data_IF_287916445934
#
_entry.id   IF_287916445934
#
_cell.length_a   1.000
_cell.length_b   1.000
_cell.length_c   1.000
_cell.angle_alpha   90.00
_cell.angle_beta   90.00
_cell.angle_gamma   90.00
#
_symmetry.space_group_name_H-M   'P 1'
#
loop_
_entity.id
_entity.type
_entity.pdbx_description
1 polymer ?
#
# COMPACT_ATOMS: atom_id res chain seq x y z
N UNK A 1 34.63 63.45 -48.39
CA UNK A 1 34.10 63.46 -47.43
C UNK A 1 32.75 62.08 -48.19
N UNK A 2 32.52 62.26 -49.11
CA UNK A 2 31.56 61.95 -50.05
C UNK A 2 31.76 60.21 -49.91
N UNK A 3 32.76 59.69 -49.98
CA UNK A 3 32.81 58.29 -50.21
C UNK A 3 33.48 57.64 -49.37
N UNK A 4 33.43 58.32 -47.44
CA UNK A 4 33.19 57.66 -46.06
C UNK A 4 31.52 57.37 -45.96
N UNK A 5 31.01 58.60 -46.06
CA UNK A 5 29.99 58.36 -46.00
C UNK A 5 28.73 57.25 -46.49
N UNK A 6 29.16 57.33 -47.90
CA UNK A 6 28.58 55.69 -48.64
C UNK A 6 28.94 54.36 -47.78
N UNK A 7 30.34 54.19 -47.76
CA UNK A 7 30.52 53.05 -46.82
C UNK A 7 30.52 52.96 -45.60
N UNK A 8 30.09 54.22 -44.59
CA UNK A 8 29.35 53.60 -43.49
C UNK A 8 28.15 53.33 -43.39
N UNK A 9 26.98 54.09 -44.37
CA UNK A 9 25.38 53.96 -44.85
C UNK A 9 25.38 51.92 -45.66
N UNK A 10 26.51 51.32 -46.25
CA UNK A 10 26.24 50.52 -46.44
C UNK A 10 26.71 49.40 -45.46
N UNK A 11 28.00 49.73 -44.35
CA UNK A 11 28.05 48.54 -43.27
C UNK A 11 27.21 48.60 -42.17
N UNK A 12 26.44 49.56 -42.15
CA UNK A 12 24.67 49.43 -40.80
C UNK A 12 23.83 48.88 -41.27
N UNK A 13 23.46 49.13 -43.13
CA UNK A 13 22.82 47.78 -43.90
C UNK A 13 22.68 46.87 -44.19
N UNK A 14 24.34 45.91 -44.18
CA UNK A 14 24.57 44.72 -43.90
C UNK A 14 24.65 44.34 -42.61
N UNK A 15 24.97 44.80 -41.63
CA UNK A 15 25.27 44.41 -40.14
C UNK A 15 23.72 44.38 -39.57
N UNK A 16 22.46 45.67 -39.95
CA UNK A 16 21.28 45.70 -39.46
C UNK A 16 20.40 43.94 -40.07
N UNK A 17 20.65 43.74 -41.53
CA UNK A 17 20.11 42.74 -41.76
C UNK A 17 20.76 41.46 -41.41
N UNK A 18 21.71 41.08 -41.07
CA UNK A 18 22.55 39.85 -40.62
C UNK A 18 21.74 39.82 -38.91
N UNK A 19 21.69 41.11 -38.18
CA UNK A 19 21.10 40.71 -37.09
C UNK A 19 19.68 40.53 -37.33
N UNK A 20 18.66 41.20 -37.72
CA UNK A 20 17.37 40.81 -38.00
C UNK A 20 16.92 39.63 -38.65
N UNK A 21 18.33 38.63 -39.41
CA UNK A 21 18.17 37.43 -39.77
C UNK A 21 18.37 36.72 -38.23
N UNK A 22 19.39 36.86 -37.31
CA UNK A 22 19.86 36.23 -36.35
C UNK A 22 18.44 36.18 -35.41
N UNK A 23 18.05 37.77 -35.43
CA UNK A 23 17.02 37.81 -34.29
C UNK A 23 15.75 36.86 -35.12
N UNK A 24 15.45 36.66 -36.55
CA UNK A 24 14.20 35.58 -37.12
C UNK A 24 14.08 34.10 -36.62
N UNK A 25 15.86 33.85 -36.93
CA UNK A 25 15.92 32.34 -36.34
C UNK A 25 16.21 31.73 -35.01
N UNK A 26 16.34 33.05 -34.22
CA UNK A 26 15.87 32.60 -32.64
C UNK A 26 14.43 32.96 -32.17
N UNK A 27 13.48 33.77 -33.27
CA UNK A 27 12.33 33.44 -32.78
C UNK A 27 11.53 32.02 -33.43
N UNK A 28 12.26 31.96 -34.47
CA UNK A 28 11.72 30.18 -35.01
C UNK A 28 12.14 29.15 -33.88
N UNK A 29 13.65 28.90 -33.55
CA UNK A 29 13.62 28.54 -32.81
C UNK A 29 12.67 28.54 -31.59
N UNK A 30 12.56 29.39 -30.64
CA UNK A 30 11.92 29.31 -30.02
C UNK A 30 10.45 29.19 -30.08
N UNK A 31 9.88 29.36 -30.97
CA UNK A 31 8.14 29.17 -31.20
C UNK A 31 8.45 27.23 -31.95
N UNK A 32 9.26 26.95 -32.33
CA UNK A 32 9.79 25.85 -32.84
C UNK A 32 9.83 24.81 -31.38
N UNK A 33 10.26 25.43 -30.59
CA UNK A 33 10.77 24.81 -29.05
C UNK A 33 9.19 24.78 -28.67
N UNK A 34 8.40 26.22 -28.52
CA UNK A 34 6.98 26.04 -27.71
C UNK A 34 6.20 24.88 -28.32
N UNK A 35 6.30 24.69 -29.65
CA UNK A 35 5.67 23.44 -30.18
C UNK A 35 5.98 22.12 -29.83
N UNK A 36 7.10 22.04 -30.06
CA UNK A 36 7.62 20.60 -29.65
C UNK A 36 7.17 20.26 -27.96
N UNK A 37 7.35 21.39 -26.98
CA UNK A 37 7.18 21.49 -25.75
C UNK A 37 4.99 20.97 -25.81
N UNK A 38 5.08 21.56 -26.46
CA UNK A 38 3.17 21.65 -26.35
C UNK A 38 2.63 20.16 -27.16
N UNK A 39 3.32 19.67 -28.34
CA UNK A 39 3.16 18.49 -28.77
C UNK A 39 3.80 17.59 -27.68
N UNK A 40 4.59 17.54 -27.29
CA UNK A 40 5.26 16.79 -25.95
C UNK A 40 4.16 16.97 -24.69
N UNK A 41 3.82 17.63 -24.48
CA UNK A 41 2.74 17.76 -23.23
C UNK A 41 1.12 17.35 -23.65
N UNK A 42 0.84 17.60 -25.24
CA UNK A 42 -0.28 16.69 -25.03
C UNK A 42 -0.02 15.00 -25.81
N UNK A 43 1.21 14.94 -26.21
CA UNK A 43 1.47 13.32 -26.23
C UNK A 43 1.79 12.85 -24.77
N UNK A 44 2.24 13.73 -23.49
CA UNK A 44 2.27 13.09 -22.60
C UNK A 44 1.60 14.00 -21.17
N UNK A 45 0.21 14.00 -22.26
CA UNK A 45 -0.81 14.11 -20.94
C UNK A 45 -1.13 12.58 -20.28
N UNK A 46 -0.47 12.37 -19.11
CA UNK A 46 -1.13 10.94 -18.50
C UNK A 46 -2.49 11.17 -18.52
N UNK A 47 -3.01 10.54 -19.22
CA UNK A 47 -4.58 10.31 -19.40
C UNK A 47 -5.01 10.41 -17.71
N UNK A 48 -5.32 11.56 -17.07
CA UNK A 48 -5.93 11.59 -15.85
C UNK A 48 -7.15 12.41 -16.74
N UNK A 49 -8.31 11.38 -17.06
CA UNK A 49 -9.90 11.28 -17.41
C UNK A 49 -9.54 11.47 -15.90
N UNK A 50 -10.25 12.51 -15.59
CA UNK A 50 -11.46 12.73 -14.16
C UNK A 50 -12.49 11.63 -14.38
N UNK A 51 -12.24 10.43 -14.19
CA UNK A 51 -12.41 9.37 -13.84
C UNK A 51 -13.26 10.16 -12.16
N UNK A 52 -13.94 11.25 -12.83
CA UNK A 52 -15.07 10.93 -10.98
C UNK A 52 -15.62 9.34 -11.37
N UNK A 53 -14.87 9.05 -10.04
CA UNK A 53 -15.38 7.64 -9.83
C UNK A 53 -16.53 7.56 -9.62
N UNK A 54 -17.54 6.89 -9.97
CA UNK A 54 -18.44 6.92 -10.10
C UNK A 54 -18.71 5.48 -9.15
N UNK A 55 -18.89 5.38 -7.62
CA UNK A 55 -18.82 4.47 -7.00
C UNK A 55 -19.64 3.45 -6.85
N UNK A 56 -20.88 4.31 -7.19
CA UNK A 56 -22.06 3.71 -7.56
C UNK A 56 -22.62 2.87 -8.73
N UNK A 57 -21.10 2.55 -9.71
CA UNK A 57 -21.03 2.00 -10.87
C UNK A 57 -19.69 1.05 -10.45
N UNK A 58 -19.02 0.96 -9.76
CA UNK A 58 -18.29 -0.02 -8.95
C UNK A 58 -18.71 -1.20 -8.35
N UNK A 59 -19.78 -0.78 -7.48
CA UNK A 59 -20.13 -1.66 -6.25
C UNK A 59 -21.37 -2.22 -7.36
N UNK A 60 -22.55 -1.51 -7.93
CA UNK A 60 -22.89 -2.32 -8.90
C UNK A 60 -22.26 -3.23 -9.96
N UNK A 61 -21.20 -2.97 -10.70
CA UNK A 61 -20.30 -3.81 -11.75
C UNK A 61 -20.02 -5.09 -10.98
N UNK A 62 -19.17 -4.78 -9.59
CA UNK A 62 -18.87 -5.83 -9.32
C UNK A 62 -19.71 -6.73 -8.52
N UNK A 63 -21.44 -6.59 -8.36
CA UNK A 63 -22.33 -7.45 -8.33
C UNK A 63 -22.90 -8.35 -8.66
N UNK A 64 -22.42 -8.39 -10.63
CA UNK A 64 -22.71 -8.87 -11.67
C UNK A 64 -21.62 -9.53 -12.58
N UNK A 65 -20.35 -9.06 -11.81
CA UNK A 65 -19.29 -10.11 -12.28
C UNK A 65 -19.40 -11.45 -11.99
N UNK A 66 -19.86 -12.84 -12.43
CA UNK A 66 -19.22 -14.42 -12.06
C UNK A 66 -19.07 -14.46 -10.65
N UNK A 67 -19.43 -14.57 -9.97
CA UNK A 67 -19.64 -14.87 -8.41
C UNK A 67 -19.20 -16.97 -8.64
N UNK A 68 -19.30 -17.27 -9.69
CA UNK A 68 -19.19 -18.86 -10.39
C UNK A 68 -17.86 -19.06 -10.56
N UNK A 69 -18.16 -18.76 -12.05
CA UNK A 69 -15.93 -18.78 -12.45
C UNK A 69 -14.71 -18.29 -11.59
N UNK A 70 -14.86 -17.23 -10.81
CA UNK A 70 -13.87 -16.87 -9.70
C UNK A 70 -13.65 -17.91 -8.37
N UNK A 71 -15.03 -18.09 -8.13
CA UNK A 71 -15.44 -19.68 -6.78
C UNK A 71 -14.19 -20.77 -7.17
N UNK A 72 -15.15 -21.12 -8.23
CA UNK A 72 -14.50 -22.90 -9.04
C UNK A 72 -12.92 -22.33 -9.58
N UNK A 73 -12.41 -21.21 -9.61
CA UNK A 73 -10.82 -20.78 -9.82
C UNK A 73 -10.24 -20.96 -8.68
N UNK A 74 -10.85 -20.41 -7.45
CA UNK A 74 -9.92 -20.57 -5.88
C UNK A 74 -10.05 -21.87 -4.91
N UNK A 75 -11.46 -22.67 -5.34
CA UNK A 75 -11.74 -23.53 -4.88
C UNK A 75 -10.36 -24.83 -5.16
N UNK A 76 -10.00 -24.42 -6.12
CA UNK A 76 -8.56 -25.35 -6.72
C UNK A 76 -7.64 -25.20 -5.92
N UNK A 77 -7.46 -24.50 -5.37
CA UNK A 77 -6.04 -23.71 -4.79
C UNK A 77 -6.20 -23.83 -2.96
N UNK A 78 -7.32 -23.65 -2.82
CA UNK A 78 -7.76 -24.47 -1.09
C UNK A 78 -6.57 -25.53 -0.99
N UNK A 79 -5.96 -26.01 -0.30
CA UNK A 79 -4.91 -26.29 0.46
C UNK A 79 -5.88 -27.07 1.99
N UNK A 80 -5.99 -27.96 2.01
CA UNK A 80 -6.60 -28.17 3.75
C UNK A 80 -5.71 -27.77 4.84
N UNK A 81 -5.87 -26.68 5.56
CA UNK A 81 -4.93 -26.08 6.37
C UNK A 81 -4.68 -27.33 7.67
N UNK A 82 -5.35 -28.59 7.83
CA UNK A 82 -5.12 -29.27 8.75
C UNK A 82 -4.06 -30.19 8.43
N UNK A 83 -3.26 -30.07 6.91
CA UNK A 83 -2.41 -31.44 6.65
C UNK A 83 -1.34 -30.99 7.67
N UNK A 84 -0.84 -32.41 8.45
CA UNK A 84 0.29 -32.48 9.26
C UNK A 84 1.43 -32.48 8.60
N UNK A 85 2.06 -30.95 9.11
CA UNK A 85 3.62 -30.24 8.70
C UNK A 85 4.53 -31.46 8.20
N UNK A 86 4.46 -32.15 7.26
CA UNK A 86 5.97 -32.51 6.82
C UNK A 86 7.02 -32.01 6.25
N UNK A 87 8.47 -31.52 6.58
CA UNK A 87 9.32 -30.87 6.10
C UNK A 87 9.54 -31.06 4.77
N UNK A 88 9.28 -30.39 4.17
CA UNK A 88 9.33 -30.15 2.52
C UNK A 88 10.68 -30.41 2.31
N UNK A 89 10.86 -30.79 0.80
CA UNK A 89 12.41 -30.98 0.17
C UNK A 89 13.21 -30.29 0.57
N UNK A 90 14.60 -30.30 0.77
CA UNK A 90 15.52 -28.88 1.06
C UNK A 90 15.42 -27.89 -0.52
N UNK A 91 15.42 -28.55 -1.62
CA UNK A 91 15.42 -28.25 -2.67
C UNK A 91 14.45 -27.21 -3.43
N UNK A 92 13.11 -27.73 -2.33
CA UNK A 92 12.06 -26.79 -2.57
C UNK A 92 11.37 -25.05 -1.57
N UNK A 93 12.97 -24.82 -1.25
CA UNK A 93 12.56 -23.60 -0.07
C UNK A 93 12.92 -22.55 -0.83
N UNK A 94 11.84 -21.43 -0.61
CA UNK A 94 12.25 -19.95 -0.90
C UNK A 94 12.12 -19.05 0.07
N UNK A 95 13.55 -18.07 0.54
CA UNK A 95 13.34 -17.48 1.54
C UNK A 95 13.81 -15.81 1.36
N UNK A 96 14.40 -15.24 2.35
CA UNK A 96 14.85 -14.06 2.38
C UNK A 96 16.20 -14.20 3.28
N UNK A 97 17.21 -12.86 3.16
CA UNK A 97 18.06 -12.61 4.54
C UNK A 97 17.04 -12.30 5.62
N UNK A 98 17.64 -12.14 6.78
CA UNK A 98 17.08 -11.75 8.20
C UNK A 98 16.74 -10.32 7.70
N UNK A 99 15.59 -10.03 8.46
CA UNK A 99 15.05 -8.65 8.14
C UNK A 99 14.81 -8.10 9.70
N UNK A 100 14.89 -6.98 10.28
CA UNK A 100 14.53 -6.40 11.75
C UNK A 100 13.29 -5.45 10.82
N UNK A 101 12.08 -5.96 11.21
CA UNK A 101 10.52 -5.49 11.01
C UNK A 101 9.70 -5.93 11.82
N UNK A 102 8.79 -4.78 12.18
CA UNK A 102 7.12 -5.64 13.13
C UNK A 102 6.61 -6.29 12.60
N UNK A 103 5.16 -6.45 13.23
CA UNK A 103 4.37 -7.45 12.61
C UNK A 103 3.72 -7.13 10.99
N UNK A 104 3.68 -6.20 10.46
CA UNK A 104 2.78 -5.76 9.56
C UNK A 104 4.00 -5.82 8.22
N UNK A 105 5.39 -6.12 8.63
CA UNK A 105 6.65 -6.21 7.78
C UNK A 105 6.17 -7.57 7.91
N UNK A 106 6.70 -8.72 9.41
CA UNK A 106 6.85 -10.08 8.01
C UNK A 106 5.24 -10.83 7.61
N UNK A 107 4.58 -9.72 8.14
CA UNK A 107 3.16 -10.32 7.40
C UNK A 107 3.18 -10.22 5.78
N UNK A 108 3.89 -9.16 5.34
CA UNK A 108 3.95 -8.96 4.12
C UNK A 108 4.94 -9.76 3.37
N UNK A 109 6.21 -9.79 3.99
CA UNK A 109 6.92 -10.89 3.47
C UNK A 109 6.93 -12.24 3.62
N UNK A 110 5.78 -12.72 4.61
CA UNK A 110 5.73 -14.41 4.58
C UNK A 110 4.49 -14.47 3.24
N UNK A 111 3.38 -13.71 3.07
CA UNK A 111 2.49 -13.39 2.24
C UNK A 111 2.81 -13.42 0.53
N UNK A 112 4.42 -12.35 0.21
CA UNK A 112 4.67 -12.41 -0.28
C UNK A 112 5.47 -14.00 -1.32
N UNK A 113 6.30 -14.12 -0.26
CA UNK A 113 6.43 -15.58 -0.29
C UNK A 113 5.66 -16.71 -0.64
N UNK A 114 4.89 -16.97 -0.06
CA UNK A 114 3.95 -17.66 0.13
C UNK A 114 3.24 -18.11 -1.59
N UNK A 115 2.89 -16.59 -2.15
CA UNK A 115 2.23 -16.59 -3.71
C UNK A 115 3.60 -16.56 -4.03
N UNK A 116 4.88 -16.38 -4.10
CA UNK A 116 5.80 -16.36 -5.15
C UNK A 116 6.29 -18.10 -4.94
N UNK A 117 6.32 -18.82 -3.80
CA UNK A 117 6.15 -20.33 -2.97
C UNK A 117 5.58 -21.10 -4.13
N UNK A 118 4.00 -20.58 -4.19
CA UNK A 118 2.92 -21.10 -5.08
C UNK A 118 3.23 -20.79 -6.24
N UNK A 119 3.67 -19.63 -7.07
CA UNK A 119 4.00 -19.52 -8.26
C UNK A 119 5.55 -20.85 -9.07
N UNK A 120 6.09 -20.92 -8.07
CA UNK A 120 7.62 -21.47 -7.98
C UNK A 120 7.46 -23.03 -7.46
N UNK A 121 6.48 -23.64 -7.26
CA UNK A 121 6.03 -24.48 -6.19
C UNK A 121 7.44 -24.83 -4.97
N UNK A 122 7.88 -23.81 -4.13
CA UNK A 122 8.22 -23.71 -3.29
C UNK A 122 7.69 -23.16 -1.83
N UNK A 123 8.35 -24.28 -0.92
CA UNK A 123 7.32 -23.32 0.15
C UNK A 123 8.85 -22.21 1.37
N UNK A 124 8.02 -21.36 1.23
CA UNK A 124 8.19 -20.25 2.07
C UNK A 124 8.88 -20.49 3.39
N UNK A 125 10.12 -20.39 3.92
CA UNK A 125 10.80 -20.70 5.04
C UNK A 125 11.81 -19.26 5.44
N UNK A 126 11.92 -19.32 6.97
CA UNK A 126 12.93 -18.26 7.50
C UNK A 126 14.45 -19.05 7.78
N UNK A 127 15.74 -18.51 8.16
CA UNK A 127 16.46 -18.37 8.45
C UNK A 127 16.45 -18.79 9.87
N UNK A 128 17.06 -19.55 10.56
CA UNK A 128 17.08 -19.89 11.96
C UNK A 128 17.55 -18.90 12.81
N UNK A 129 18.41 -18.45 12.51
CA UNK A 129 18.63 -16.71 13.22
C UNK A 129 17.89 -15.74 13.05
N UNK A 130 16.74 -15.69 12.59
CA UNK A 130 15.51 -14.55 12.37
C UNK A 130 15.27 -14.43 13.99
N UNK A 131 15.97 -13.65 13.94
CA UNK A 131 15.75 -13.18 15.88
C UNK A 131 14.05 -12.24 15.71
N UNK A 132 13.95 -12.02 14.88
CA UNK A 132 12.45 -11.05 14.48
C UNK A 132 11.03 -12.17 14.89
N UNK A 133 11.63 -12.97 14.23
CA UNK A 133 10.41 -14.07 13.81
C UNK A 133 10.38 -14.80 15.16
N UNK A 134 11.64 -14.86 15.93
CA UNK A 134 11.31 -15.63 17.25
C UNK A 134 10.70 -14.95 18.63
N UNK A 135 11.06 -13.74 18.35
CA UNK A 135 10.67 -12.53 19.44
C UNK A 135 8.85 -12.28 19.48
N UNK A 136 8.32 -12.65 18.17
CA UNK A 136 6.77 -12.19 17.63
C UNK A 136 5.99 -13.71 17.46
N UNK A 137 6.92 -14.92 17.86
CA UNK A 137 6.36 -16.10 17.81
C UNK A 137 5.23 -15.99 19.27
N UNK A 138 5.15 -16.19 20.03
CA UNK A 138 3.84 -15.93 20.86
C UNK A 138 3.01 -15.60 20.61
N UNK A 139 3.23 -14.31 20.06
CA UNK A 139 2.07 -12.86 19.60
C UNK A 139 1.46 -14.11 17.73
N UNK A 140 2.49 -14.38 17.02
CA UNK A 140 1.87 -15.08 16.12
C UNK A 140 1.22 -15.79 16.38
N UNK A 141 1.45 -16.97 17.31
CA UNK A 141 0.58 -17.65 17.82
C UNK A 141 -1.03 -17.88 17.95
N UNK A 142 -1.19 -16.58 18.85
CA UNK A 142 -2.12 -15.88 19.50
C UNK A 142 -3.09 -15.60 18.66
N UNK A 143 -2.45 -14.36 17.69
CA UNK A 143 -3.11 -13.36 17.01
C UNK A 143 -3.37 -14.19 15.36
N UNK A 144 -2.56 -15.50 14.59
CA UNK A 144 -2.90 -15.78 13.66
C UNK A 144 -2.25 -17.30 13.64
N UNK A 145 -3.12 -18.27 14.59
CA UNK A 145 -2.98 -19.29 14.27
C UNK A 145 -2.32 -19.88 13.26
N UNK A 146 -3.04 -20.02 12.01
CA UNK A 146 -2.53 -20.24 10.75
C UNK A 146 -1.56 -20.04 10.09
N UNK A 147 -1.09 -18.92 10.15
CA UNK A 147 0.17 -18.22 9.85
C UNK A 147 1.35 -18.86 10.77
N UNK A 148 1.03 -19.07 12.10
CA UNK A 148 2.28 -19.52 12.93
C UNK A 148 2.14 -20.77 12.65
N UNK A 149 1.11 -21.38 12.32
CA UNK A 149 1.69 -23.20 11.71
C UNK A 149 2.29 -23.68 10.56
N UNK A 150 2.27 -22.24 9.73
CA UNK A 150 3.21 -22.51 8.40
C UNK A 150 4.62 -22.02 8.68
N UNK A 151 4.88 -21.32 9.80
CA UNK A 151 6.28 -20.93 9.45
C UNK A 151 7.42 -22.42 10.03
N UNK A 152 8.33 -22.39 9.38
CA UNK A 152 9.50 -23.25 9.11
C UNK A 152 10.62 -22.35 9.07
N UNK A 153 11.96 -22.73 10.24
CA UNK A 153 12.79 -22.67 9.83
C UNK A 153 14.19 -22.91 9.27
N UNK A 154 15.08 -22.88 8.32
CA UNK A 154 16.26 -23.39 7.89
C UNK A 154 16.95 -23.96 8.78
N UNK A 155 17.80 -24.81 9.15
CA UNK A 155 19.07 -25.09 10.01
C UNK A 155 20.20 -24.56 9.42
N UNK A 156 21.21 -24.29 10.09
CA UNK A 156 22.03 -23.30 9.89
C UNK A 156 23.16 -24.02 9.20
N UNK A 157 23.36 -24.71 8.23
CA UNK A 157 24.05 -25.46 7.54
C UNK A 157 23.54 -26.42 6.26
N UNK A 158 22.98 -25.16 6.34
CA UNK A 158 22.49 -25.27 4.14
C UNK A 158 23.21 -24.64 3.25
N UNK A 159 24.16 -26.02 2.97
CA UNK A 159 25.22 -25.33 1.72
C UNK A 159 24.77 -25.44 -0.27
N UNK A 160 23.41 -25.78 -0.86
CA UNK A 160 23.28 -25.70 -1.35
C UNK A 160 22.23 -24.60 -1.78
N UNK A 161 22.43 -23.49 -1.93
CA UNK A 161 21.92 -22.42 -2.04
C UNK A 161 21.89 -21.47 -3.25
N UNK A 162 21.25 -21.76 -3.76
CA UNK A 162 20.95 -20.65 -5.18
C UNK A 162 20.28 -18.95 -4.89
N UNK A 163 21.63 -17.64 -4.85
CA UNK A 163 21.25 -16.60 -4.57
C UNK A 163 20.47 -15.76 -5.44
N UNK A 164 19.02 -15.04 -5.59
CA UNK A 164 19.38 -14.34 -7.31
C UNK A 164 18.64 -12.81 -6.41
N UNK A 165 19.54 -11.69 -6.90
CA UNK A 165 18.60 -10.45 -6.31
C UNK A 165 17.86 -10.07 -7.33
N UNK A 166 16.82 -9.89 -6.49
CA UNK A 166 15.22 -9.42 -6.68
C UNK A 166 14.68 -8.48 -5.99
N UNK A 167 13.72 -7.60 -6.52
CA UNK A 167 13.43 -6.20 -6.00
C UNK A 167 14.33 -5.34 -5.37
N UNK A 168 15.44 -4.69 -5.92
CA UNK A 168 16.51 -4.17 -5.17
C UNK A 168 16.14 -2.86 -4.24
N UNK A 169 14.80 -2.69 -4.18
CA UNK A 169 14.63 -1.41 -3.14
C UNK A 169 13.29 -1.64 -2.59
N UNK A 170 12.91 -1.23 -1.35
CA UNK A 170 11.33 -1.00 -0.80
C UNK A 170 10.73 -0.76 -1.71
N UNK A 171 9.54 -1.57 -1.65
CA UNK A 171 7.95 -1.51 -2.07
C UNK A 171 8.26 -1.58 -3.65
N UNK A 172 9.46 -2.15 -4.62
CA UNK A 172 9.43 -2.19 -5.87
C UNK A 172 8.72 -3.45 -6.20
N UNK A 173 8.30 -3.72 -7.10
CA UNK A 173 7.61 -4.98 -7.83
C UNK A 173 8.13 -5.48 -9.12
N UNK A 174 8.67 -6.67 -9.08
CA UNK A 174 9.14 -7.36 -10.18
C UNK A 174 8.21 -8.68 -10.39
N UNK A 175 8.29 -8.88 -11.35
CA UNK A 175 7.30 -9.94 -12.09
C UNK A 175 7.85 -11.39 -11.73
N UNK A 176 7.52 -11.75 -10.54
CA UNK A 176 7.82 -13.37 -9.89
C UNK A 176 8.06 -14.63 -11.06
N UNK A 177 7.50 -14.17 -12.05
CA UNK A 177 7.74 -15.15 -13.23
C UNK A 177 9.26 -15.39 -13.95
N UNK A 178 10.05 -14.00 -13.83
CA UNK A 178 11.28 -14.40 -14.36
C UNK A 178 12.08 -15.10 -13.27
N UNK A 179 11.50 -16.21 -12.51
CA UNK A 179 12.31 -16.59 -11.00
C UNK A 179 11.88 -18.21 -11.83
N UNK A 180 10.85 -18.24 -13.03
CA UNK A 180 10.22 -19.91 -13.48
C UNK A 180 11.56 -20.31 -14.13
N UNK A 181 12.33 -21.33 -13.68
CA UNK A 181 13.10 -22.37 -14.56
C UNK A 181 14.64 -21.78 -13.82
N UNK A 182 14.88 -20.90 -12.87
CA UNK A 182 15.89 -20.61 -11.89
C UNK A 182 16.31 -22.06 -11.05
N UNK A 183 17.33 -22.45 -11.17
CA UNK A 183 17.88 -23.33 -10.23
C UNK A 183 16.68 -24.75 -9.96
N UNK A 184 16.40 -25.69 -10.49
CA UNK A 184 16.20 -26.73 -9.65
C UNK A 184 16.90 -27.63 -9.39
N UNK A 185 16.42 -27.64 -7.79
CA UNK A 185 17.29 -28.64 -7.48
C UNK A 185 18.54 -27.92 -5.99
N UNK A 186 17.99 -26.54 -5.51
CA UNK A 186 18.40 -26.37 -5.00
C UNK A 186 17.67 -24.79 -4.24
N UNK A 187 17.65 -24.61 -2.93
CA UNK A 187 17.13 -23.52 -2.18
C UNK A 187 17.33 -22.10 -2.72
N UNK A 188 16.08 -21.52 -2.71
CA UNK A 188 16.25 -20.55 -3.75
C UNK A 188 16.63 -18.93 -2.19
N UNK A 189 17.42 -18.37 -2.31
CA UNK A 189 17.29 -16.97 -1.43
C UNK A 189 17.15 -15.98 -2.32
N UNK A 190 16.09 -14.71 -2.45
CA UNK A 190 15.84 -13.75 -2.74
C UNK A 190 16.86 -12.72 -1.78
N UNK A 191 17.76 -12.24 -2.59
CA UNK A 191 18.94 -11.18 -1.71
C UNK A 191 18.64 -9.56 -2.38
N UNK A 192 17.43 -9.34 -2.57
CA UNK A 192 17.37 -7.73 -2.42
C UNK A 192 16.60 -7.31 -1.55
N UNK A 193 15.31 -6.61 -1.42
CA UNK A 193 14.60 -6.17 -0.39
C UNK A 193 13.73 -7.67 0.34
N UNK A 194 14.07 -7.43 1.49
CA UNK A 194 13.55 -8.69 2.37
C UNK A 194 12.56 -8.68 2.56
N UNK A 195 11.17 -7.56 2.47
CA UNK A 195 10.26 -7.33 2.67
C UNK A 195 8.91 -7.67 1.94
N UNK A 196 8.92 -7.20 0.40
CA UNK A 196 8.36 -7.72 -0.36
C UNK A 196 6.92 -6.91 -0.63
N UNK A 197 7.27 -5.02 0.16
CA UNK A 197 6.31 -4.73 0.54
C UNK A 197 5.07 -3.84 -0.67
N UNK A 198 4.98 -4.69 -0.72
CA UNK A 198 3.95 -4.61 -2.30
C UNK A 198 2.48 -5.72 -3.01
N UNK A 199 1.45 -5.56 -2.36
CA UNK A 199 0.15 -6.25 -2.52
C UNK A 199 0.48 -6.92 -3.76
N UNK A 200 1.30 -6.59 -5.05
CA UNK A 200 1.09 -7.24 -6.24
C UNK A 200 1.28 -8.52 -6.25
N UNK A 201 2.16 -9.00 -5.46
CA UNK A 201 2.92 -10.52 -5.10
C UNK A 201 1.81 -11.38 -4.55
N UNK A 202 0.58 -10.81 -3.69
CA UNK A 202 -0.05 -11.75 -3.42
C UNK A 202 -1.75 -11.58 -3.44
N UNK A 203 -2.19 -10.23 -3.76
CA UNK A 203 -3.48 -9.86 -4.03
C UNK A 203 -4.28 -10.93 -4.80
N UNK A 204 -3.50 -11.17 -5.96
CA UNK A 204 -4.38 -12.58 -6.89
C UNK A 204 -4.99 -13.81 -5.89
N UNK A 205 -4.47 -14.13 -4.64
CA UNK A 205 -4.41 -14.92 -4.00
C UNK A 205 -5.32 -14.47 -2.69
N UNK A 206 -5.95 -13.42 -2.58
CA UNK A 206 -6.24 -12.78 -1.34
C UNK A 206 -7.27 -13.31 -0.07
N UNK A 207 -7.98 -14.44 -1.30
CA UNK A 207 -8.82 -15.44 -0.03
C UNK A 207 -8.29 -16.18 0.67
N UNK A 208 -6.63 -17.06 -0.05
CA UNK A 208 -5.77 -17.59 0.61
C UNK A 208 -5.09 -17.25 1.67
N UNK A 209 -4.66 -15.78 1.42
CA UNK A 209 -3.92 -15.07 2.43
C UNK A 209 -4.96 -14.48 3.43
N UNK A 210 -5.86 -14.35 3.35
CA UNK A 210 -7.00 -13.95 4.16
C UNK A 210 -7.40 -15.45 5.39
N UNK A 211 -7.17 -16.29 4.66
CA UNK A 211 -7.09 -17.62 5.60
C UNK A 211 -6.33 -18.19 6.37
N UNK A 212 -4.88 -17.42 5.80
CA UNK A 212 -3.54 -17.35 6.49
C UNK A 212 -3.60 -16.08 7.93
N UNK A 213 -3.85 -15.40 7.53
CA UNK A 213 -4.06 -14.81 8.54
C UNK A 213 -5.49 -14.58 9.26
N UNK A 214 -5.97 -15.30 9.63
CA UNK A 214 -6.95 -15.46 10.10
C UNK A 214 -6.80 -15.85 12.12
N UNK A 215 -7.58 -14.61 12.32
CA UNK A 215 -7.91 -14.92 13.70
C UNK A 215 -7.95 -15.28 14.73
N UNK A 216 -6.85 -16.10 15.81
CA UNK A 216 -7.28 -16.50 16.53
C UNK A 216 -8.68 -16.84 17.47
N UNK A 217 -9.63 -17.56 17.37
CA UNK A 217 -10.34 -18.08 18.12
C UNK A 217 -10.79 -16.96 19.65
N UNK A 218 -9.86 -17.43 20.34
CA UNK A 218 -9.79 -16.69 21.80
C UNK A 218 -9.46 -15.40 21.39
N UNK A 219 -8.38 -14.59 20.72
CA UNK A 219 -8.48 -13.26 20.54
C UNK A 219 -9.55 -12.56 19.92
N UNK A 220 -10.49 -13.29 18.76
CA UNK A 220 -11.73 -12.71 18.39
C UNK A 220 -12.49 -12.71 19.86
N UNK A 221 -13.00 -13.40 20.67
CA UNK A 221 -13.87 -13.24 21.86
C UNK A 221 -13.51 -12.62 23.00
N UNK A 222 -12.17 -12.00 22.61
CA UNK A 222 -11.95 -10.89 23.83
C UNK A 222 -12.34 -9.66 23.07
N UNK A 223 -11.75 -9.32 22.13
CA UNK A 223 -12.12 -8.51 21.56
C UNK A 223 -13.28 -7.78 20.80
N UNK A 224 -14.31 -8.87 20.66
CA UNK A 224 -15.83 -8.80 20.40
C UNK A 224 -16.55 -7.95 22.09
N UNK A 225 -16.08 -9.01 23.26
CA UNK A 225 -15.98 -8.66 24.37
C UNK A 225 -16.10 -6.67 24.61
N UNK A 226 -14.85 -6.72 24.25
CA UNK A 226 -14.31 -5.26 24.57
C UNK A 226 -15.31 -4.21 23.31
N UNK A 227 -15.45 -4.69 22.16
CA UNK A 227 -16.03 -3.86 21.05
C UNK A 227 -17.70 -3.83 21.60
N UNK A 228 -18.34 -4.93 22.37
CA UNK A 228 -19.52 -4.68 22.90
C UNK A 228 -19.53 -3.43 23.78
N UNK A 229 -18.76 -3.32 25.45
CA UNK A 229 -18.56 -2.97 25.87
C UNK A 229 -18.70 -1.21 25.37
N UNK A 230 -18.07 -1.03 24.20
CA UNK A 230 -17.26 0.47 24.42
C UNK A 230 -18.35 0.99 22.89
N UNK A 231 -19.01 0.50 22.03
CA UNK A 231 -19.69 0.97 20.84
C UNK A 231 -20.85 0.25 20.53
N UNK A 232 -21.54 -0.80 21.66
CA UNK A 232 -22.91 -1.43 21.29
C UNK A 232 -24.06 -0.44 21.07
N UNK A 233 -23.84 0.94 22.08
CA UNK A 233 -25.46 1.84 21.60
C UNK A 233 -24.74 2.65 20.28
N UNK A 234 -23.53 2.63 19.55
CA UNK A 234 -23.06 3.73 19.27
C UNK A 234 -24.00 2.97 17.63
N UNK A 235 -24.38 3.21 16.94
CA UNK A 235 -25.66 2.98 15.52
C UNK A 235 -24.53 3.95 14.30
N UNK A 236 -23.95 4.86 14.75
CA UNK A 236 -23.42 5.45 13.39
C UNK A 236 -22.10 4.56 12.55
N UNK A 237 -21.86 5.58 11.37
CA UNK A 237 -20.98 4.72 10.91
C UNK A 237 -19.42 5.05 10.95
N UNK A 238 -18.80 3.86 11.41
CA UNK A 238 -17.39 4.41 11.86
C UNK A 238 -16.48 4.66 10.76
N UNK A 239 -15.48 5.57 11.13
CA UNK A 239 -14.63 6.16 10.07
C UNK A 239 -13.39 5.56 10.92
N UNK A 240 -12.43 4.85 10.50
CA UNK A 240 -11.34 4.03 11.07
C UNK A 240 -10.37 5.30 10.95
N UNK A 241 -9.42 5.67 11.89
CA UNK A 241 -8.03 6.32 11.07
C UNK A 241 -7.11 5.93 11.93
N UNK A 242 -6.09 5.87 11.15
CA UNK A 242 -5.00 5.17 11.95
C UNK A 242 -3.49 6.23 11.31
N UNK A 243 -3.28 6.27 12.23
CA UNK A 243 -2.35 7.20 12.51
C UNK A 243 -0.67 6.82 12.60
N UNK A 244 0.67 7.21 12.51
CA UNK A 244 1.83 6.84 12.65
C UNK A 244 2.53 8.31 12.37
N UNK A 245 2.94 8.65 13.46
CA UNK A 245 3.95 9.56 14.31
C UNK A 245 5.70 9.20 14.91
N UNK A 246 6.15 9.94 14.86
CA UNK A 246 7.34 9.86 15.88
C UNK A 246 8.78 8.65 14.72
N UNK A 247 8.41 8.00 14.64
CA UNK A 247 9.12 6.80 14.22
C UNK A 247 9.36 7.15 12.60
N UNK A 248 8.26 7.47 12.50
CA UNK A 248 7.88 7.84 10.55
C UNK A 248 8.59 9.29 10.56
N UNK A 249 9.04 10.22 11.25
CA UNK A 249 9.59 11.13 10.89
C UNK A 249 10.42 11.63 9.85
N UNK A 250 9.95 11.81 8.97
CA UNK A 250 10.88 12.07 7.36
C UNK A 250 10.45 10.98 6.54
N UNK A 251 9.80 9.95 6.92
CA UNK A 251 9.06 8.75 6.10
C UNK A 251 7.83 8.64 5.59
N UNK A 252 7.17 10.07 5.73
CA UNK A 252 5.41 10.31 5.59
C UNK A 252 4.71 10.13 6.49
N UNK A 253 5.19 10.33 8.05
CA UNK A 253 4.45 10.63 9.23
C UNK A 253 2.91 11.32 8.68
N UNK A 254 1.77 10.76 9.70
CA UNK A 254 0.80 11.16 9.88
C UNK A 254 0.88 12.74 10.52
N UNK A 255 0.30 13.38 9.53
CA UNK A 255 0.10 15.28 9.72
C UNK A 255 -1.58 15.52 10.21
N UNK A 256 -1.62 16.41 11.06
CA UNK A 256 -2.72 17.14 11.36
C UNK A 256 -3.97 17.46 10.22
N UNK A 257 -3.11 18.34 9.61
CA UNK A 257 -3.52 19.16 8.83
C UNK A 257 -3.96 18.12 7.19
N UNK A 258 -3.72 17.42 6.89
CA UNK A 258 -3.76 16.52 6.08
C UNK A 258 -5.36 15.49 6.38
N UNK A 259 -5.64 14.91 8.07
CA UNK A 259 -5.59 14.32 8.17
C UNK A 259 -7.65 15.19 7.89
N UNK A 260 -7.34 15.95 8.63
CA UNK A 260 -8.65 17.01 9.08
C UNK A 260 -9.38 16.79 7.40
N UNK A 261 -8.10 18.01 6.62
CA UNK A 261 -9.30 17.74 5.13
C UNK A 261 -9.52 16.28 4.62
N UNK A 262 -8.57 15.28 4.56
CA UNK A 262 -9.24 13.91 4.26
C UNK A 262 -10.44 13.69 5.19
N UNK A 263 -10.70 13.96 6.37
CA UNK A 263 -11.60 13.38 6.59
C UNK A 263 -12.91 14.23 6.31
N UNK A 264 -12.93 15.67 5.99
CA UNK A 264 -13.44 16.21 5.10
C UNK A 264 -14.59 15.94 3.81
N UNK A 265 -13.29 15.41 3.67
CA UNK A 265 -13.56 14.81 1.63
C UNK A 265 -13.71 13.40 2.28
N UNK A 266 -13.77 12.61 2.87
CA UNK A 266 -14.32 11.02 3.41
C UNK A 266 -15.72 11.34 3.16
N UNK A 267 -16.17 12.29 4.64
CA UNK A 267 -17.70 12.88 4.59
C UNK A 267 -18.43 13.16 3.66
N UNK A 268 -18.00 14.02 2.61
CA UNK A 268 -18.77 14.42 1.35
C UNK A 268 -19.24 13.30 0.63
N UNK A 269 -18.01 11.82 0.44
CA UNK A 269 -17.96 11.05 -0.29
C UNK A 269 -19.21 9.71 0.52
N UNK A 270 -19.16 10.12 1.66
CA UNK A 270 -19.77 8.86 2.43
C UNK A 270 -21.29 9.08 2.19
N UNK A 271 -21.80 10.79 2.77
CA UNK A 271 -22.84 11.20 2.98
C UNK A 271 -23.44 11.20 1.73
N UNK A 272 -22.78 10.98 0.38
CA UNK A 272 -23.63 10.34 -1.29
C UNK A 272 -24.25 9.34 -1.15
N UNK A 273 -22.95 8.28 -0.53
CA UNK A 273 -23.41 7.11 -0.58
C UNK A 273 -24.50 6.45 0.49
N UNK A 274 -24.67 7.39 1.23
CA UNK A 274 -25.22 6.52 2.93
C UNK A 274 -25.80 7.79 3.40
N UNK A 275 -27.28 7.43 2.87
CA UNK A 275 -28.08 8.73 3.16
C UNK A 275 -28.91 8.74 4.86
N UNK A 276 -28.42 10.03 5.28
CA UNK A 276 -29.32 9.92 6.68
C UNK A 276 -28.66 9.09 7.65
N UNK A 277 -26.95 8.92 7.34
CA UNK A 277 -26.30 8.29 8.66
C UNK A 277 -25.23 9.39 9.54
N UNK A 278 -25.23 8.92 10.81
CA UNK A 278 -24.42 10.23 11.77
C UNK A 278 -23.13 9.05 11.98
N UNK A 279 -21.88 9.68 11.67
CA UNK A 279 -20.34 9.40 12.03
C UNK A 279 -19.87 9.34 13.15
N UNK A 280 -19.54 8.72 13.38
CA UNK A 280 -17.85 8.46 14.47
C UNK A 280 -16.56 7.93 14.26
N UNK A 281 -15.56 8.42 14.84
CA UNK A 281 -13.99 8.52 14.62
C UNK A 281 -13.79 7.47 15.59
N UNK A 282 -12.96 6.64 14.99
CA UNK A 282 -12.24 5.59 16.12
C UNK A 282 -10.97 6.10 15.14
N UNK A 283 -9.92 6.08 16.23
CA UNK A 283 -8.67 6.50 16.10
C UNK A 283 -7.53 5.70 16.35
N UNK A 284 -6.94 4.78 15.66
CA UNK A 284 -5.84 4.36 15.73
C UNK A 284 -4.48 5.04 15.98
N UNK A 285 -3.68 4.69 17.04
CA UNK A 285 -2.26 4.88 17.17
C UNK A 285 -1.56 5.19 18.39
N UNK A 286 -0.39 4.71 18.59
CA UNK A 286 0.49 5.26 20.09
C UNK A 286 0.36 6.58 20.61
N UNK A 287 0.47 7.67 19.51
CA UNK A 287 0.47 9.12 20.46
C UNK A 287 -0.94 9.21 20.57
N UNK A 288 -0.82 9.68 21.90
CA UNK A 288 -2.72 9.51 22.34
C UNK A 288 -2.68 11.46 22.11
N UNK A 289 -1.08 12.20 22.33
CA UNK A 289 -1.27 13.52 22.10
C UNK A 289 -2.00 13.87 20.91
N UNK A 290 -1.26 13.56 19.80
CA UNK A 290 -1.67 13.43 18.43
C UNK A 290 -3.04 13.33 18.15
N UNK A 291 -3.27 12.18 18.58
CA UNK A 291 -4.76 11.76 18.13
C UNK A 291 -5.53 12.97 18.84
N UNK A 292 -5.48 13.66 19.57
CA UNK A 292 -6.18 14.60 19.95
C UNK A 292 -6.36 15.99 19.44
N UNK A 293 -5.32 15.96 18.59
CA UNK A 293 -5.06 17.03 17.74
C UNK A 293 -6.17 17.22 16.52
N UNK A 294 -6.58 15.64 16.48
CA UNK A 294 -7.66 15.70 15.32
C UNK A 294 -9.21 16.11 15.00
N UNK A 295 -9.72 17.00 14.47
CA UNK A 295 -10.71 17.29 14.17
C UNK A 295 -11.95 16.85 14.21
N UNK A 296 -13.11 16.59 15.36
CA UNK A 296 -13.80 16.00 15.17
C UNK A 296 -15.11 16.82 14.92
N UNK A 297 -15.51 17.52 14.08
CA UNK A 297 -16.54 18.55 13.53
C UNK A 297 -17.65 17.78 13.10
N UNK A 298 -19.19 18.61 13.61
CA UNK A 298 -20.39 18.17 12.61
C UNK A 298 -20.14 17.64 11.08
N UNK A 299 -20.72 16.50 10.91
CA UNK A 299 -21.43 15.43 11.58
C UNK A 299 -20.94 14.36 12.55
N UNK A 300 -19.58 14.39 12.77
CA UNK A 300 -19.22 13.52 13.53
C UNK A 300 -19.46 13.65 15.27
N UNK A 301 -20.22 12.31 15.96
CA UNK A 301 -21.41 12.50 16.84
C UNK A 301 -20.42 11.94 17.90
N UNK A 302 -19.31 10.98 17.74
CA UNK A 302 -18.39 10.93 19.22
C UNK A 302 -17.09 10.10 18.67
N UNK A 303 -16.08 10.14 19.52
CA UNK A 303 -14.59 9.58 18.59
C UNK A 303 -14.37 9.00 20.00
N UNK A 304 -13.94 7.65 19.53
CA UNK A 304 -13.46 6.29 20.54
C UNK A 304 -11.79 6.74 20.03
N UNK A 305 -10.98 6.54 21.25
CA UNK A 305 -9.70 6.46 21.28
C UNK A 305 -9.02 4.92 21.66
N UNK A 306 -8.50 4.62 20.47
CA UNK A 306 -8.19 2.83 20.76
C UNK A 306 -6.87 2.65 21.56
N UNK A 307 -6.34 3.74 21.79
CA UNK A 307 -4.93 3.57 22.88
C UNK A 307 -4.98 3.40 24.22
N UNK A 308 -6.44 3.31 24.35
CA UNK A 308 -7.36 3.50 26.04
C UNK A 308 -7.61 2.25 26.23
N UNK A 309 -7.56 1.68 25.23
CA UNK A 309 -8.12 -0.11 25.34
C UNK A 309 -6.77 -0.97 25.84
N UNK A 310 -6.08 -0.69 25.31
CA UNK A 310 -4.35 -1.30 25.50
C UNK A 310 -4.57 -2.87 24.86
N UNK A 311 -4.72 -2.86 23.75
CA UNK A 311 -5.04 -3.56 22.31
C UNK A 311 -3.07 -4.30 21.98
N UNK A 312 -2.90 -5.15 22.16
CA UNK A 312 -2.03 -6.15 21.30
C UNK A 312 -2.07 -5.77 20.13
N UNK A 313 -0.92 -5.48 19.21
CA UNK A 313 -1.07 -5.19 17.99
C UNK A 313 -1.87 -6.42 16.82
N UNK A 314 -2.13 -7.33 17.24
CA UNK A 314 -3.14 -8.25 16.71
C UNK A 314 -4.40 -8.24 17.23
N UNK A 315 -4.57 -7.83 18.43
CA UNK A 315 -6.02 -7.54 18.82
C UNK A 315 -6.42 -6.04 18.14
N UNK A 316 -5.99 -4.72 18.19
CA UNK A 316 -5.81 -3.95 17.08
C UNK A 316 -6.64 -3.74 15.59
N UNK A 317 -5.64 -4.89 14.98
CA UNK A 317 -6.79 -5.02 14.05
C UNK A 317 -7.11 -6.00 13.80
N UNK A 318 -7.69 -6.77 14.51
CA UNK A 318 -8.92 -7.66 14.73
C UNK A 318 -10.57 -6.57 15.10
N UNK A 319 -9.93 -5.67 15.93
CA UNK A 319 -10.81 -4.58 16.90
C UNK A 319 -11.18 -3.91 15.55
N UNK A 320 -10.29 -3.06 14.31
CA UNK A 320 -10.51 -2.48 13.31
C UNK A 320 -11.56 -3.31 12.29
N UNK A 321 -10.90 -4.91 11.95
CA UNK A 321 -11.54 -5.55 11.14
C UNK A 321 -13.31 -5.60 11.75
N UNK A 322 -13.64 -5.78 12.57
CA UNK A 322 -14.96 -5.81 13.57
C UNK A 322 -15.83 -4.40 13.81
N UNK A 323 -14.83 -3.42 13.43
CA UNK A 323 -16.11 -2.33 13.74
C UNK A 323 -15.78 -1.09 12.63
N UNK A 324 -15.06 -0.90 11.77
CA UNK A 324 -14.56 0.16 11.22
C UNK A 324 -15.54 -0.37 9.92
N UNK A 325 -16.46 0.47 9.44
CA UNK A 325 -17.16 0.85 8.47
C UNK A 325 -16.62 1.17 7.58
N UNK A 326 -15.43 2.23 7.37
CA UNK A 326 -14.53 2.60 6.52
C UNK A 326 -13.17 2.78 7.10
N UNK A 327 -12.15 3.08 6.57
CA UNK A 327 -10.74 3.17 6.77
C UNK A 327 -9.67 3.89 6.29
N UNK A 328 -9.15 5.03 6.80
CA UNK A 328 -8.19 6.00 6.26
C UNK A 328 -7.34 5.66 6.79
N UNK A 329 -5.87 5.23 5.96
CA UNK A 329 -4.42 4.93 6.60
C UNK A 329 -3.87 6.06 6.23
N UNK A 330 -3.31 7.31 7.19
CA UNK A 330 -2.34 8.45 7.19
C UNK A 330 -1.21 8.47 6.71
N UNK A 331 -0.50 7.05 6.89
CA UNK A 331 0.81 7.04 6.57
C UNK A 331 1.36 5.99 5.61
N UNK A 332 1.00 6.37 4.25
CA UNK A 332 1.04 5.33 2.82
C UNK A 332 2.28 4.52 2.83
N UNK A 333 3.18 4.34 3.71
CA UNK A 333 4.50 3.40 3.54
C UNK A 333 4.25 2.57 5.21
N UNK A 334 3.18 3.08 6.05
CA UNK A 334 3.39 2.07 7.58
C UNK A 334 2.45 0.71 7.05
N UNK A 335 2.86 -0.30 7.09
CA UNK A 335 2.92 -1.83 6.66
C UNK A 335 1.70 -2.06 7.79
N UNK A 336 1.92 -1.97 8.80
CA UNK A 336 1.12 -1.93 9.57
C UNK A 336 -0.45 -1.70 9.40
N UNK A 337 -0.63 -0.51 9.48
CA UNK A 337 -1.76 -0.01 8.54
C UNK A 337 -2.41 -0.24 7.43
N UNK A 338 -1.59 -0.87 6.10
CA UNK A 338 -1.87 -1.52 4.80
C UNK A 338 -2.71 -2.29 5.03
N UNK A 339 -2.21 -3.73 5.93
CA UNK A 339 -2.61 -4.94 6.53
C UNK A 339 -4.22 -4.75 7.47
N UNK A 340 -4.26 -3.87 8.15
CA UNK A 340 -5.16 -2.84 9.14
C UNK A 340 -6.45 -2.81 7.84
N UNK A 341 -6.05 -2.40 6.71
CA UNK A 341 -7.11 -1.99 5.69
C UNK A 341 -7.20 -3.22 4.78
N UNK A 342 -6.11 -4.23 4.45
CA UNK A 342 -6.12 -5.12 4.06
C UNK A 342 -6.91 -6.39 4.53
N UNK A 343 -7.04 -6.52 5.87
CA UNK A 343 -7.82 -7.81 6.93
C UNK A 343 -9.59 -7.18 6.32
N UNK A 344 -9.76 -6.14 6.38
CA UNK A 344 -11.47 -5.85 6.61
C UNK A 344 -11.79 -6.14 5.19
N UNK A 345 -13.09 -6.80 5.63
CA UNK A 345 -14.41 -6.72 4.40
C UNK A 345 -14.44 -6.31 3.29
N UNK A 346 -14.11 -6.69 1.99
CA UNK A 346 -13.99 -6.05 0.51
C UNK A 346 -15.45 -4.72 0.46
N UNK A 347 -16.27 -5.13 0.80
CA UNK A 347 -17.15 -3.99 0.46
C UNK A 347 -16.70 -2.69 1.48
N UNK A 348 -16.00 -2.50 2.42
CA UNK A 348 -15.92 -1.57 2.78
C UNK A 348 -14.75 -0.59 2.39
N UNK A 349 -15.00 1.05 2.36
CA UNK A 349 -14.28 1.62 1.60
C UNK A 349 -12.85 2.06 2.82
N UNK A 350 -11.91 1.76 1.75
CA UNK A 350 -10.03 2.18 2.48
C UNK A 350 -9.76 3.32 1.43
N UNK A 351 -9.21 4.03 2.28
CA UNK A 351 -9.11 5.55 2.11
C UNK A 351 -7.56 5.37 2.19
N UNK A 352 -6.16 6.14 1.38
CA UNK A 352 -5.01 6.06 1.78
C UNK A 352 -4.87 7.92 1.54
N UNK A 353 -3.75 8.48 2.47
CA UNK A 353 -2.89 9.54 1.57
C UNK A 353 -2.00 9.40 1.09
N UNK A 354 -2.10 9.74 -0.13
CA UNK A 354 -1.21 9.56 -1.28
C UNK A 354 0.12 10.85 -1.24
N UNK A 355 0.91 10.22 -1.16
CA UNK A 355 2.23 11.33 -0.94
C UNK A 355 3.07 11.19 -1.79
N UNK A 356 3.24 12.24 -2.87
CA UNK A 356 4.57 12.33 -3.91
C UNK A 356 6.09 12.54 -2.98
N UNK A 357 6.57 11.20 -3.43
CA UNK A 357 8.35 11.74 -2.50
C UNK A 357 8.97 12.47 -4.13
N UNK A 358 9.42 13.33 -3.71
CA UNK A 358 10.41 14.40 -5.01
C UNK A 358 12.17 13.46 -4.94
N UNK A 359 12.02 12.96 -5.93
CA UNK A 359 13.37 11.84 -5.89
C UNK A 359 12.87 10.07 -5.69
N UNK A 360 12.04 9.68 -5.43
CA UNK A 360 12.00 8.59 -5.00
C UNK A 360 10.81 7.56 -5.79
N UNK A 361 11.44 6.58 -6.21
CA UNK A 361 10.41 5.70 -7.17
C UNK A 361 9.24 5.29 -6.52
N UNK A 362 8.78 5.50 -4.63
CA UNK A 362 7.90 4.68 -4.44
C UNK A 362 6.64 5.76 -4.25
N UNK A 363 5.89 4.60 -4.60
CA UNK A 363 4.59 5.13 -5.18
C UNK A 363 3.73 3.79 -4.76
N UNK A 364 2.41 4.48 -3.36
CA UNK A 364 1.89 3.70 -2.90
C UNK A 364 0.97 3.40 -3.64
N UNK A 365 0.02 4.16 -4.68
CA UNK A 365 -0.83 3.81 -5.78
C UNK A 365 -0.30 2.08 -6.22
N UNK A 366 1.05 1.94 -6.84
CA UNK A 366 1.50 1.01 -6.92
C UNK A 366 1.70 -0.50 -5.74
N UNK A 367 2.01 0.00 -4.56
CA UNK A 367 1.94 -1.16 -3.35
C UNK A 367 0.69 -1.36 -3.19
N UNK A 368 -0.24 -0.57 -2.78
CA UNK A 368 -1.63 -1.07 -2.07
C UNK A 368 -2.76 -1.80 -3.15
N UNK A 369 -3.83 -2.30 -2.95
CA UNK A 369 -4.90 -2.77 -3.42
C UNK A 369 -5.58 -1.87 -4.67
N UNK A 370 -5.37 -1.91 -5.62
CA UNK A 370 -6.29 -0.98 -7.04
C UNK A 370 -7.49 -0.83 -6.35
N UNK A 371 -8.19 -1.28 -5.86
CA UNK A 371 -9.70 -0.95 -4.76
C UNK A 371 -9.65 0.07 -3.78
N UNK A 372 -8.06 0.57 -3.35
CA UNK A 372 -8.45 1.67 -2.94
C UNK A 372 -8.48 2.61 -3.09
N UNK A 373 -8.65 3.78 -2.34
CA UNK A 373 -8.77 5.33 -2.45
C UNK A 373 -7.53 6.33 -2.52
N UNK A 374 -6.76 6.54 -3.53
CA UNK A 374 -6.08 7.70 -3.18
C UNK A 374 -6.82 9.11 -2.88
N UNK A 375 -6.62 9.70 -1.60
CA UNK A 375 -6.14 10.66 -1.50
C UNK A 375 -5.06 11.70 -1.35
N UNK A 376 -4.88 12.06 -2.65
CA UNK A 376 -3.53 13.13 -3.16
C UNK A 376 -3.77 14.51 -2.83
N UNK A 377 -2.46 15.31 -3.11
CA UNK A 377 -2.47 16.30 -2.98
C UNK A 377 -3.72 17.29 -3.38
N UNK A 378 -4.15 16.98 -5.32
CA UNK A 378 -5.11 17.67 -5.65
C UNK A 378 -6.05 18.06 -5.09
N UNK A 379 -6.54 16.65 -4.06
CA UNK A 379 -7.96 17.20 -3.16
C UNK A 379 -7.81 16.86 -2.48
N UNK A 380 -6.79 17.54 -1.82
CA UNK A 380 -6.24 18.29 0.03
C UNK A 380 -6.45 19.82 -0.66
N UNK A 381 -6.43 20.45 -1.76
CA UNK A 381 -5.79 21.36 -2.26
C UNK A 381 -7.55 22.19 -2.07
N UNK A 382 -8.36 21.89 -2.82
CA UNK A 382 -9.43 22.19 -2.68
C UNK A 382 -10.77 21.77 -1.89
#
# INVERSE_FOLDING_TARGET
>A
MEKYQKLSFQFKHQNGRKIIKNINYLIIFIISMFLIIMICSSIYRPNTSKKDYDWVEITQTKKSADKNENKKYYEQWLEPLDSVREMPEFDRFIYTRTMNGGLGNQMYRFASLYAMGKLLNRTPVYIHDDSTMHQIDKELAHAFPNFHSKIYFLRKNVTDIHSIAFAKECCDYNDPKILLGQNKGRALMLTGEPVFENTRYFNHMRPQILKIFEFGKELVSKVTAIKDKIISEDKSHKICIHTRVGDFTGMGESQTGEINKALIRIIKILKRLLKNKTYSLVLFGTDKGFLTTIKAEEPISKVHYVADLNLSRGEELNFAQQICDSFLDTADLSSFAAWMGYLMPEDRPIFFIRRFRKGSLIDSLSMLPESWIPLDESWLKN
#
